data_IF_762922464871
#
_entry.id   IF_762922464871
#
_cell.length_a   1.000
_cell.length_b   1.000
_cell.length_c   1.000
_cell.angle_alpha   90.00
_cell.angle_beta   90.00
_cell.angle_gamma   90.00
#
_symmetry.space_group_name_H-M   'P 1'
#
loop_
_entity.id
_entity.type
_entity.pdbx_description
1 polymer ?
#
# COMPACT_ATOMS: atom_id res chain seq x y z
N UNK A 1 -7.38 -28.25 -1.83
CA UNK A 1 -6.14 -27.50 -1.59
C UNK A 1 -5.05 -28.26 -2.99
N UNK A 2 -4.32 -27.34 -3.46
CA UNK A 2 -3.15 -28.03 -4.80
C UNK A 2 -2.39 -28.55 -3.90
N UNK A 3 -1.54 -29.36 -3.81
CA UNK A 3 -0.26 -30.13 -3.64
C UNK A 3 0.53 -28.79 -3.38
N UNK A 4 1.12 -28.25 -4.47
CA UNK A 4 2.29 -27.15 -4.47
C UNK A 4 2.61 -26.31 -3.01
N UNK A 5 1.34 -26.24 -2.51
CA UNK A 5 0.63 -24.96 -1.45
C UNK A 5 1.21 -25.58 -0.49
N UNK A 6 1.72 -26.57 0.04
CA UNK A 6 1.54 -27.29 1.69
C UNK A 6 3.10 -26.72 2.20
N UNK A 7 2.88 -26.56 3.10
CA UNK A 7 4.19 -25.98 4.17
C UNK A 7 5.12 -27.29 4.22
N UNK A 8 6.47 -26.40 4.41
CA UNK A 8 7.89 -27.74 3.99
C UNK A 8 7.30 -28.54 5.31
N UNK A 9 8.00 -29.82 4.66
CA UNK A 9 8.11 -30.58 5.74
C UNK A 9 9.41 -30.47 7.12
N UNK A 10 9.54 -30.53 8.22
CA UNK A 10 10.14 -30.13 9.39
C UNK A 10 11.42 -31.09 8.80
N UNK A 11 12.92 -30.40 9.04
CA UNK A 11 13.87 -30.99 8.52
C UNK A 11 14.71 -31.12 10.06
N UNK A 12 15.54 -32.22 10.19
CA UNK A 12 16.19 -33.02 11.10
C UNK A 12 17.21 -31.81 11.45
N UNK A 13 17.40 -31.08 12.90
CA UNK A 13 18.45 -29.89 13.20
C UNK A 13 19.85 -30.18 13.36
N UNK A 14 19.98 -28.43 12.13
CA UNK A 14 21.68 -28.58 11.98
C UNK A 14 22.50 -28.60 13.44
N UNK A 15 23.67 -28.81 13.26
CA UNK A 15 24.96 -28.83 14.43
C UNK A 15 24.86 -27.84 14.86
N UNK A 16 24.92 -27.40 16.31
CA UNK A 16 24.64 -26.27 17.17
C UNK A 16 25.61 -25.07 16.59
N UNK A 17 27.22 -25.47 16.29
CA UNK A 17 27.97 -24.06 16.03
C UNK A 17 27.71 -23.58 14.60
N UNK A 18 26.36 -24.68 13.48
CA UNK A 18 26.42 -23.60 12.74
C UNK A 18 25.37 -22.80 12.55
N UNK A 19 24.53 -23.01 13.51
CA UNK A 19 23.05 -22.36 13.87
C UNK A 19 23.12 -21.01 14.15
N UNK A 20 23.79 -20.07 14.61
CA UNK A 20 24.43 -18.76 14.57
C UNK A 20 24.59 -18.00 12.90
N UNK A 21 25.48 -18.36 12.89
CA UNK A 21 25.96 -17.97 11.33
C UNK A 21 24.87 -18.02 10.43
N UNK A 22 24.54 -19.50 10.29
CA UNK A 22 22.93 -19.96 9.50
C UNK A 22 21.97 -18.70 9.68
N UNK A 23 21.89 -18.43 10.84
CA UNK A 23 20.55 -17.86 11.25
C UNK A 23 20.71 -16.40 10.81
N UNK A 24 22.08 -15.89 10.89
CA UNK A 24 22.39 -14.65 10.34
C UNK A 24 21.99 -14.38 8.87
N UNK A 25 22.91 -15.36 8.37
CA UNK A 25 22.67 -15.61 6.78
C UNK A 25 21.38 -15.50 6.14
N UNK A 26 20.62 -16.68 7.07
CA UNK A 26 19.53 -16.73 6.46
C UNK A 26 18.48 -15.69 6.50
N UNK A 27 18.48 -15.32 7.70
CA UNK A 27 17.55 -13.23 7.90
C UNK A 27 17.64 -12.83 7.20
N UNK A 28 18.78 -12.75 6.51
CA UNK A 28 18.97 -11.36 5.62
C UNK A 28 18.99 -11.96 4.46
N UNK A 29 18.86 -13.27 4.43
CA UNK A 29 18.53 -13.49 2.69
C UNK A 29 17.17 -13.37 2.75
N UNK A 30 15.94 -13.87 3.52
CA UNK A 30 14.61 -14.02 3.94
C UNK A 30 14.39 -12.28 3.81
N UNK A 31 15.03 -11.55 4.55
CA UNK A 31 14.70 -10.38 4.23
C UNK A 31 14.60 -9.55 2.82
N UNK A 32 16.01 -9.88 2.57
CA UNK A 32 15.61 -9.53 0.80
C UNK A 32 14.87 -10.21 -0.06
N UNK A 33 14.62 -11.30 0.31
CA UNK A 33 13.37 -12.05 -0.60
C UNK A 33 12.05 -11.47 -0.40
N UNK A 34 11.38 -11.11 1.27
CA UNK A 34 10.03 -10.20 1.30
C UNK A 34 10.44 -9.07 0.76
N UNK A 35 11.70 -8.22 0.51
CA UNK A 35 11.52 -7.02 0.63
C UNK A 35 11.25 -6.61 -0.71
N UNK A 36 12.45 -7.25 -1.59
CA UNK A 36 12.23 -7.37 -3.02
C UNK A 36 11.19 -7.89 -3.71
N UNK A 37 10.53 -8.78 -3.02
CA UNK A 37 9.61 -9.23 -3.23
C UNK A 37 8.18 -8.57 -3.36
N UNK A 38 8.21 -7.74 -2.48
CA UNK A 38 7.16 -6.92 -2.09
C UNK A 38 7.03 -5.64 -3.18
N UNK A 39 8.41 -5.26 -3.20
CA UNK A 39 8.91 -3.65 -3.91
C UNK A 39 8.30 -4.29 -5.08
N UNK A 40 8.01 -5.75 -5.83
CA UNK A 40 8.03 -6.38 -7.13
C UNK A 40 6.74 -6.22 -7.50
N UNK A 41 5.80 -6.65 -6.15
CA UNK A 41 3.81 -6.12 -6.54
C UNK A 41 4.25 -4.39 -6.52
N UNK A 42 4.68 -3.94 -5.71
CA UNK A 42 4.39 -2.67 -6.38
C UNK A 42 4.60 -2.19 -7.78
N UNK A 43 5.82 -2.40 -8.81
CA UNK A 43 6.26 -2.13 -9.84
C UNK A 43 4.50 -2.28 -11.09
N UNK A 44 3.76 -3.76 -10.81
CA UNK A 44 2.78 -3.81 -11.29
C UNK A 44 1.47 -3.38 -10.79
N UNK A 45 1.47 -2.50 -9.83
CA UNK A 45 0.35 -1.60 -8.98
C UNK A 45 -0.32 -0.52 -10.23
N UNK A 46 0.41 0.03 -10.61
CA UNK A 46 0.27 1.80 -11.42
C UNK A 46 0.99 1.75 -12.54
N UNK A 47 1.12 0.48 -13.37
CA UNK A 47 1.69 0.61 -14.77
C UNK A 47 0.16 1.36 -15.19
N UNK A 48 -1.02 0.79 -15.11
CA UNK A 48 -2.27 1.59 -15.58
C UNK A 48 -1.88 3.01 -15.69
N UNK A 49 -1.76 3.76 -14.35
CA UNK A 49 -2.05 5.21 -14.81
C UNK A 49 -1.05 6.02 -15.69
N UNK A 50 0.20 5.12 -15.82
CA UNK A 50 1.21 5.90 -16.69
C UNK A 50 0.77 5.72 -18.17
N UNK A 51 -0.04 4.72 -18.19
CA UNK A 51 -0.69 4.02 -19.62
C UNK A 51 -1.72 4.98 -20.21
N UNK A 52 -2.79 5.91 -18.83
CA UNK A 52 -4.38 6.26 -19.35
C UNK A 52 -3.95 6.98 -20.12
N UNK A 53 -2.86 8.51 -20.26
CA UNK A 53 -2.64 9.54 -21.25
C UNK A 53 -2.79 8.70 -22.45
N UNK A 54 -2.43 7.82 -23.13
CA UNK A 54 -2.09 7.24 -24.27
C UNK A 54 -2.98 6.65 -24.52
N UNK A 55 -3.97 5.76 -23.52
CA UNK A 55 -5.51 5.19 -23.82
C UNK A 55 -6.74 6.12 -23.97
N UNK A 56 -6.59 7.65 -23.62
CA UNK A 56 -7.03 9.18 -23.85
C UNK A 56 -6.86 9.08 -25.16
N UNK A 57 -6.12 9.33 -25.56
CA UNK A 57 -5.74 9.69 -26.89
C UNK A 57 -6.11 8.51 -28.17
N UNK A 58 -6.52 7.55 -27.71
CA UNK A 58 -7.46 6.03 -27.93
C UNK A 58 -8.66 6.43 -28.05
N UNK A 59 -9.40 7.62 -27.41
CA UNK A 59 -10.67 7.57 -27.36
C UNK A 59 -11.55 6.99 -26.12
N UNK A 60 -10.86 6.68 -25.66
CA UNK A 60 -11.24 6.13 -23.75
C UNK A 60 -11.67 7.25 -23.09
N UNK A 61 -12.78 7.39 -22.49
CA UNK A 61 -12.88 8.68 -21.90
C UNK A 61 -12.19 8.59 -20.15
N UNK A 62 -12.50 9.35 -19.20
CA UNK A 62 -11.31 9.19 -18.22
C UNK A 62 -12.59 8.61 -16.98
N UNK A 63 -13.65 8.49 -17.07
CA UNK A 63 -14.86 7.73 -16.64
C UNK A 63 -14.39 6.39 -16.52
N UNK A 64 -14.41 6.07 -18.28
CA UNK A 64 -14.36 4.26 -18.12
C UNK A 64 -12.89 4.11 -18.02
N UNK A 65 -11.65 4.83 -17.52
CA UNK A 65 -10.23 4.62 -17.11
C UNK A 65 -10.53 4.29 -15.93
N UNK A 66 -11.28 5.23 -15.46
CA UNK A 66 -11.42 5.09 -13.85
C UNK A 66 -11.94 4.19 -13.07
N UNK A 67 -12.52 3.86 -13.66
CA UNK A 67 -14.12 2.36 -14.02
C UNK A 67 -12.96 0.98 -13.53
N UNK A 68 -12.25 1.11 -15.05
CA UNK A 68 -11.59 0.25 -14.77
C UNK A 68 -10.27 -0.24 -13.51
N UNK A 69 -9.86 0.99 -13.77
CA UNK A 69 -8.92 1.14 -11.74
C UNK A 69 -9.42 1.00 -10.82
N UNK A 70 -10.72 0.88 -10.50
CA UNK A 70 -11.49 1.11 -9.29
C UNK A 70 -11.62 -0.52 -9.58
N UNK A 71 -11.61 -1.46 -10.45
CA UNK A 71 -11.42 -3.04 -10.15
C UNK A 71 -10.30 -3.38 -9.38
N UNK A 72 -8.54 -2.79 -9.45
CA UNK A 72 -7.83 -3.20 -8.51
C UNK A 72 -8.09 -2.92 -6.99
N UNK A 73 -8.55 -1.82 -6.58
CA UNK A 73 -8.81 -1.37 -5.21
C UNK A 73 -10.50 -2.54 -4.76
N UNK A 74 -11.13 -3.13 -5.83
CA UNK A 74 -11.87 -3.71 -5.22
C UNK A 74 -11.34 -5.65 -4.65
N UNK A 75 -10.95 -5.88 -5.95
CA UNK A 75 -10.41 -7.35 -6.04
C UNK A 75 -9.19 -7.01 -5.00
N UNK A 76 -8.33 -6.04 -4.78
CA UNK A 76 -7.01 -6.48 -3.64
C UNK A 76 -8.01 -6.00 -2.32
N UNK A 77 -9.13 -5.57 -1.88
CA UNK A 77 -10.17 -5.20 -1.05
C UNK A 77 -10.57 -6.55 -0.43
N UNK A 78 -11.07 -7.45 -1.36
CA UNK A 78 -11.80 -8.89 -0.97
C UNK A 78 -10.40 -9.66 -1.07
N UNK A 79 -9.50 -9.69 -1.91
CA UNK A 79 -8.64 -10.89 -2.34
C UNK A 79 -7.75 -10.35 -0.78
N UNK A 80 -7.46 -9.57 0.29
CA UNK A 80 -6.63 -9.13 0.99
C UNK A 80 -7.07 -10.29 1.95
N UNK A 81 -8.01 -10.22 2.62
CA UNK A 81 -9.30 -10.85 3.54
C UNK A 81 -9.45 -12.25 3.07
N UNK A 82 -9.81 -12.71 1.86
CA UNK A 82 -9.58 -14.11 1.40
C UNK A 82 -8.27 -15.01 1.29
N UNK A 83 -7.49 -14.79 0.71
CA UNK A 83 -6.27 -14.49 0.31
C UNK A 83 -5.40 -14.65 1.69
N UNK A 84 -5.59 -13.85 3.00
CA UNK A 84 -5.20 -14.02 4.49
C UNK A 84 -5.12 -15.55 4.76
N UNK A 85 -6.07 -15.71 4.88
CA UNK A 85 -6.80 -17.50 5.18
C UNK A 85 -6.10 -18.48 4.33
N UNK A 86 -5.90 -18.00 3.25
CA UNK A 86 -5.47 -19.05 2.19
C UNK A 86 -3.65 -18.60 3.03
N UNK A 87 -2.92 -18.02 2.58
CA UNK A 87 -2.04 -17.61 3.36
C UNK A 87 -1.20 -18.55 4.56
N UNK A 88 -2.41 -18.36 5.38
CA UNK A 88 -1.67 -19.03 6.57
C UNK A 88 -1.60 -20.78 6.72
N UNK A 89 -2.10 -21.38 5.81
CA UNK A 89 -1.94 -22.68 5.51
C UNK A 89 -1.00 -22.68 4.21
N UNK A 90 -0.66 -21.63 3.66
CA UNK A 90 0.44 -22.02 2.47
C UNK A 90 1.85 -21.75 2.45
N UNK A 91 2.66 -22.19 1.98
CA UNK A 91 4.06 -21.68 1.92
C UNK A 91 4.50 -20.35 1.49
N UNK A 92 4.83 -19.37 2.29
CA UNK A 92 5.34 -18.10 1.82
C UNK A 92 6.00 -18.13 0.20
N UNK A 93 7.24 -19.42 0.34
CA UNK A 93 7.88 -19.50 -0.80
C UNK A 93 7.23 -19.87 -2.20
N UNK A 94 6.40 -20.82 -2.29
CA UNK A 94 5.53 -20.05 -3.11
C UNK A 94 4.00 -19.67 -3.35
N UNK A 95 3.61 -19.09 -2.28
CA UNK A 95 2.60 -18.04 -2.41
C UNK A 95 3.11 -16.86 -3.01
N UNK A 96 4.18 -16.23 -2.58
CA UNK A 96 4.37 -14.23 -2.72
C UNK A 96 4.51 -14.26 -4.31
N UNK A 97 5.76 -15.49 -4.45
CA UNK A 97 5.88 -15.74 -6.38
C UNK A 97 4.74 -15.87 -7.02
N UNK A 98 4.40 -16.88 -6.88
CA UNK A 98 3.09 -17.19 -7.62
C UNK A 98 2.25 -16.13 -8.42
N UNK A 99 1.55 -15.08 -6.86
CA UNK A 99 0.73 -13.73 -6.60
C UNK A 99 1.34 -13.04 -7.95
N UNK A 100 3.05 -13.05 -7.51
CA UNK A 100 3.83 -12.17 -8.81
C UNK A 100 3.40 -12.27 -9.96
N UNK A 101 3.72 -13.69 -9.91
CA UNK A 101 3.99 -14.24 -11.91
C UNK A 101 2.33 -14.13 -12.21
N UNK A 102 1.52 -14.23 -11.51
CA UNK A 102 0.40 -13.88 -12.40
C UNK A 102 -0.02 -12.63 -12.45
N UNK A 103 0.62 -11.23 -11.35
CA UNK A 103 0.58 -9.88 -11.89
C UNK A 103 1.33 -9.76 -12.88
N UNK A 104 2.36 -9.97 -13.06
CA UNK A 104 3.31 -10.07 -14.39
C UNK A 104 2.48 -10.67 -15.55
N UNK A 105 1.76 -11.50 -15.71
CA UNK A 105 1.53 -12.29 -16.73
C UNK A 105 0.34 -11.98 -17.25
N UNK A 106 -0.46 -10.84 -16.59
CA UNK A 106 -1.74 -9.95 -16.54
C UNK A 106 -1.17 -8.83 -17.01
N UNK A 107 -0.28 -8.22 -16.45
CA UNK A 107 0.86 -6.93 -17.48
C UNK A 107 1.04 -7.05 -19.11
N UNK A 108 2.06 -8.54 -19.32
CA UNK A 108 2.36 -9.12 -20.42
C UNK A 108 1.26 -9.20 -21.54
N UNK A 109 -0.20 -9.40 -20.75
CA UNK A 109 -1.40 -9.68 -22.03
C UNK A 109 -2.11 -7.90 -21.71
N UNK A 110 -1.47 -7.01 -21.12
CA UNK A 110 -1.61 -6.07 -21.56
C UNK A 110 -0.57 -5.28 -22.35
N UNK A 111 0.37 -5.47 -22.62
CA UNK A 111 1.55 -5.67 -23.10
C UNK A 111 1.34 -5.60 -24.40
N UNK A 112 1.14 -6.72 -24.78
CA UNK A 112 1.25 -7.54 -26.28
C UNK A 112 -0.10 -7.87 -26.81
N UNK A 113 -1.31 -7.95 -26.37
CA UNK A 113 -2.34 -8.75 -26.87
C UNK A 113 -3.48 -7.13 -26.83
N UNK A 114 -3.10 -7.22 -28.14
CA UNK A 114 -4.31 -5.55 -28.69
C UNK A 114 -5.89 -5.72 -27.89
N UNK A 115 -6.15 -6.99 -27.92
CA UNK A 115 -7.50 -7.12 -27.34
C UNK A 115 -7.53 -7.07 -26.22
N UNK A 116 -7.02 -7.40 -25.33
CA UNK A 116 -6.54 -6.83 -23.50
C UNK A 116 -7.21 -5.35 -23.32
N UNK A 117 -7.02 -4.25 -24.33
CA UNK A 117 -7.09 -2.85 -24.42
C UNK A 117 -8.44 -2.80 -25.24
N UNK A 118 -9.21 -3.58 -25.68
CA UNK A 118 -9.90 -3.38 -26.41
C UNK A 118 -11.24 -3.03 -26.24
N UNK A 119 -11.62 -3.57 -24.90
CA UNK A 119 -13.00 -3.11 -24.35
C UNK A 119 -12.64 -2.85 -22.45
N UNK A 120 -13.52 -1.83 -22.36
CA UNK A 120 -13.80 -1.58 -20.98
C UNK A 120 -13.97 -2.52 -19.95
N UNK A 121 -14.69 -3.69 -20.25
CA UNK A 121 -15.02 -4.78 -19.51
C UNK A 121 -13.49 -5.29 -19.44
N UNK A 122 -12.53 -5.44 -20.44
CA UNK A 122 -11.73 -6.27 -20.93
C UNK A 122 -10.90 -6.46 -19.87
N UNK A 123 -10.84 -4.38 -19.66
CA UNK A 123 -9.80 -3.92 -19.14
C UNK A 123 -10.05 -3.96 -17.31
N UNK A 124 -11.35 -3.95 -17.15
CA UNK A 124 -11.87 -4.15 -15.43
C UNK A 124 -11.74 -5.68 -14.98
N UNK A 125 -11.72 -6.66 -16.10
CA UNK A 125 -11.72 -7.92 -15.66
C UNK A 125 -9.63 -8.19 -15.06
N UNK A 126 -9.05 -7.57 -16.69
CA UNK A 126 -7.97 -8.42 -16.32
C UNK A 126 -7.47 -6.85 -14.87
N UNK A 127 -7.37 -5.85 -14.72
CA UNK A 127 -7.34 -5.26 -13.58
C UNK A 127 -7.87 -5.71 -12.02
N UNK A 128 -8.83 -6.67 -12.57
CA UNK A 128 -9.23 -7.40 -10.82
C UNK A 128 -9.10 -8.36 -10.97
N UNK A 129 -8.02 -9.28 -12.02
CA UNK A 129 -7.33 -10.30 -11.61
C UNK A 129 -5.68 -9.80 -11.20
N UNK A 130 -5.83 -8.92 -11.89
CA UNK A 130 -3.93 -8.21 -11.22
C UNK A 130 -4.17 -7.96 -9.66
N UNK A 131 -5.15 -7.41 -9.22
CA UNK A 131 -5.57 -6.30 -8.22
C UNK A 131 -6.03 -8.06 -7.28
N UNK A 132 -6.58 -8.84 -7.66
CA UNK A 132 -6.84 -10.06 -6.84
C UNK A 132 -5.04 -10.40 -6.44
N UNK A 133 -4.41 -10.85 -7.32
CA UNK A 133 -2.78 -11.56 -7.18
C UNK A 133 -2.12 -10.39 -6.59
N UNK A 134 -2.60 -9.25 -6.54
CA UNK A 134 -1.56 -8.35 -5.32
C UNK A 134 -1.98 -8.39 -3.69
N UNK A 135 -3.13 -8.84 -3.58
CA UNK A 135 -3.67 -8.96 -2.57
C UNK A 135 -2.83 -10.31 -1.74
N UNK A 136 -2.11 -10.80 -2.44
CA UNK A 136 -1.48 -12.48 -2.14
C UNK A 136 -0.28 -11.98 -1.24
N UNK A 137 0.42 -10.40 -2.08
CA UNK A 137 1.96 -10.61 -1.36
C UNK A 137 2.27 -10.11 -0.03
N UNK A 138 1.27 -9.31 0.58
CA UNK A 138 1.40 -8.82 1.58
C UNK A 138 1.10 -9.94 3.12
N UNK A 139 0.20 -10.95 3.18
CA UNK A 139 0.05 -12.09 3.81
C UNK A 139 1.45 -12.63 4.45
N UNK A 140 1.86 -13.73 3.15
CA UNK A 140 2.91 -14.38 3.51
C UNK A 140 4.29 -13.42 3.92
N UNK A 141 3.99 -12.35 3.33
CA UNK A 141 5.65 -11.69 4.04
C UNK A 141 5.11 -11.42 5.73
N UNK A 142 4.09 -10.53 5.86
CA UNK A 142 3.97 -10.75 7.58
C UNK A 142 4.06 -12.08 8.14
N UNK A 143 3.12 -12.96 7.82
CA UNK A 143 3.87 -14.49 8.46
C UNK A 143 5.66 -14.93 8.48
N UNK A 144 6.22 -14.49 7.31
CA UNK A 144 7.52 -14.71 7.25
C UNK A 144 8.32 -14.20 8.52
N UNK A 145 7.99 -12.90 8.52
CA UNK A 145 7.94 -11.91 9.82
C UNK A 145 7.95 -12.22 10.93
N UNK A 146 6.64 -12.90 11.51
CA UNK A 146 6.57 -13.26 12.74
C UNK A 146 7.23 -14.52 12.87
N UNK A 147 7.36 -15.54 11.75
CA UNK A 147 8.83 -16.47 12.40
C UNK A 147 10.30 -16.65 12.12
N UNK A 148 10.59 -15.41 11.48
CA UNK A 148 12.32 -15.39 11.38
C UNK A 148 12.55 -13.72 12.59
N UNK A 149 11.58 -13.33 13.24
CA UNK A 149 12.30 -12.31 14.22
C UNK A 149 11.05 -12.21 15.44
N UNK A 150 11.92 -12.07 16.63
CA UNK A 150 11.01 -11.97 18.03
C UNK A 150 10.60 -11.00 17.89
N UNK A 151 9.54 -10.86 18.55
CA UNK A 151 8.99 -8.96 19.40
C UNK A 151 9.43 -8.01 19.43
N UNK A 152 10.81 -7.86 19.87
CA UNK A 152 11.64 -6.80 20.17
C UNK A 152 12.79 -6.51 18.81
N UNK A 153 12.52 -7.39 17.97
CA UNK A 153 13.17 -7.11 16.52
C UNK A 153 12.55 -6.32 15.23
N UNK A 154 11.00 -7.03 15.47
CA UNK A 154 10.11 -6.70 14.48
C UNK A 154 9.26 -5.48 14.29
N UNK A 155 9.42 -4.48 15.11
CA UNK A 155 9.25 -3.29 14.62
C UNK A 155 9.73 -2.47 13.53
N UNK A 156 11.63 -2.48 14.74
CA UNK A 156 12.41 -2.36 13.34
C UNK A 156 12.66 -3.06 12.10
N UNK A 157 12.36 -4.13 11.88
CA UNK A 157 12.45 -5.08 10.19
C UNK A 157 11.19 -4.61 9.57
N UNK A 158 9.53 -4.53 10.13
CA UNK A 158 8.72 -4.20 9.75
C UNK A 158 8.59 -3.14 9.16
N UNK A 159 9.49 -2.08 10.55
CA UNK A 159 9.55 -0.69 9.60
C UNK A 159 10.58 -0.42 8.13
N UNK A 160 11.33 -0.69 8.36
CA UNK A 160 12.41 -1.45 6.91
C UNK A 160 11.18 -1.95 5.68
N UNK A 161 11.10 -3.01 6.08
CA UNK A 161 9.95 -3.43 4.96
C UNK A 161 8.95 -2.90 4.62
N UNK A 162 8.26 -1.89 5.53
CA UNK A 162 7.19 -0.78 4.69
C UNK A 162 7.83 -0.15 3.54
N UNK A 163 9.40 0.05 3.78
CA UNK A 163 9.97 1.00 2.84
C UNK A 163 10.12 0.22 1.15
N UNK A 164 9.95 -0.81 1.37
CA UNK A 164 9.53 -1.63 0.47
C UNK A 164 8.94 -1.13 -0.73
N UNK A 165 7.07 -0.60 -0.24
CA UNK A 165 6.47 0.19 -0.59
C UNK A 165 6.41 1.13 -1.38
N UNK A 166 6.90 2.22 -0.97
CA UNK A 166 7.82 3.43 -2.20
C UNK A 166 8.75 2.69 -2.92
N UNK A 167 9.84 2.27 -2.51
CA UNK A 167 10.85 1.83 -3.43
C UNK A 167 10.06 1.06 -4.63
N UNK A 168 9.09 0.39 -4.49
CA UNK A 168 8.79 -0.36 -5.67
C UNK A 168 7.81 0.63 -6.49
N UNK A 169 6.75 1.35 -5.84
CA UNK A 169 5.86 2.40 -6.34
C UNK A 169 6.84 3.39 -7.40
N UNK A 170 8.07 4.16 -6.22
CA UNK A 170 8.33 5.33 -6.96
C UNK A 170 9.44 4.69 -8.33
N UNK A 171 9.86 3.56 -8.25
CA UNK A 171 10.77 2.96 -9.61
C UNK A 171 9.79 2.50 -10.87
N UNK A 172 8.69 2.54 -10.55
CA UNK A 172 7.39 2.72 -12.23
C UNK A 172 8.14 3.62 -12.61
N UNK A 173 7.81 4.62 -12.46
CA UNK A 173 8.19 6.25 -13.29
C UNK A 173 9.13 6.14 -13.93
N UNK A 174 10.75 5.58 -13.60
CA UNK A 174 12.16 5.32 -14.32
C UNK A 174 11.98 4.05 -15.43
N UNK A 175 11.47 3.00 -14.68
CA UNK A 175 10.93 1.70 -15.32
C UNK A 175 10.74 1.97 -16.89
N UNK A 176 9.52 2.67 -16.96
CA UNK A 176 8.70 3.36 -18.04
C UNK A 176 9.55 4.35 -19.00
N UNK A 177 10.14 5.15 -18.82
CA UNK A 177 11.11 5.81 -19.62
C UNK A 177 12.08 5.15 -19.92
N UNK A 178 12.84 4.05 -19.44
CA UNK A 178 13.31 2.78 -19.52
C UNK A 178 12.73 2.18 -21.06
N UNK A 179 11.60 1.95 -20.84
CA UNK A 179 10.73 1.47 -21.66
C UNK A 179 10.68 2.31 -23.14
N UNK A 180 10.51 3.49 -22.83
CA UNK A 180 9.78 4.14 -23.67
C UNK A 180 11.34 4.59 -24.65
N UNK A 181 12.53 4.57 -23.90
CA UNK A 181 13.94 5.24 -25.00
C UNK A 181 14.42 3.46 -25.45
N UNK A 182 14.02 2.67 -25.31
CA UNK A 182 14.17 1.90 -25.67
C UNK A 182 13.42 0.63 -26.54
N UNK A 183 12.03 1.13 -26.73
CA UNK A 183 11.08 0.29 -27.82
C UNK A 183 10.05 1.39 -28.47
N UNK A 184 10.51 2.67 -27.85
CA UNK A 184 9.78 3.64 -28.67
C UNK A 184 7.63 3.35 -28.58
N UNK A 185 7.63 2.95 -27.59
CA UNK A 185 6.19 2.39 -27.78
C UNK A 185 5.50 2.38 -26.17
N UNK A 186 4.28 2.72 -26.25
CA UNK A 186 3.41 3.09 -24.89
C UNK A 186 3.16 2.08 -23.98
N UNK A 187 3.09 0.70 -24.65
CA UNK A 187 2.95 -0.59 -24.51
C UNK A 187 4.23 -1.35 -23.53
N UNK A 188 5.55 -0.57 -23.54
CA UNK A 188 6.24 -0.43 -22.81
C UNK A 188 6.37 -0.39 -21.30
N UNK A 189 5.26 0.38 -20.90
CA UNK A 189 4.85 0.57 -19.66
C UNK A 189 4.60 -0.77 -18.81
N UNK A 190 4.07 -1.52 -19.56
CA UNK A 190 3.38 -2.77 -19.16
C UNK A 190 4.39 -4.00 -19.38
N UNK A 191 5.59 -4.30 -20.01
CA UNK A 191 6.02 -5.68 -20.11
C UNK A 191 7.32 -5.03 -19.49
N UNK A 192 8.01 -4.09 -19.46
CA UNK A 192 9.09 -3.87 -19.12
C UNK A 192 9.10 -4.24 -17.13
N UNK A 193 7.89 -2.98 -16.84
CA UNK A 193 8.09 -3.40 -15.25
C UNK A 193 7.84 -4.96 -15.11
N UNK A 194 6.67 -5.56 -15.66
CA UNK A 194 6.51 -7.17 -15.53
C UNK A 194 7.84 -7.81 -15.97
N UNK A 195 8.67 -7.72 -17.10
CA UNK A 195 10.12 -8.59 -16.83
C UNK A 195 11.00 -8.48 -15.66
N UNK A 196 11.39 -6.69 -15.00
CA UNK A 196 11.60 -6.60 -13.63
C UNK A 196 11.29 -7.26 -12.36
N UNK A 197 9.78 -7.26 -12.73
CA UNK A 197 8.89 -7.92 -11.46
C UNK A 197 9.12 -9.44 -11.93
N UNK A 198 9.18 -10.28 -12.79
CA UNK A 198 9.50 -11.77 -12.92
C UNK A 198 11.06 -12.10 -12.66
N UNK A 199 11.67 -11.64 -12.65
CA UNK A 199 12.93 -11.46 -12.66
C UNK A 199 13.23 -11.42 -10.75
N UNK A 200 12.53 -10.76 -10.16
CA UNK A 200 12.04 -10.06 -9.03
C UNK A 200 11.52 -11.30 -8.30
N UNK A 201 10.21 -12.10 -8.76
CA UNK A 201 9.61 -13.21 -8.62
C UNK A 201 11.05 -14.44 -8.37
N UNK A 202 11.21 -14.56 -9.41
CA UNK A 202 12.45 -15.54 -9.44
C UNK A 202 13.56 -15.49 -8.25
N UNK A 203 14.34 -14.45 -8.35
CA UNK A 203 15.01 -13.86 -7.04
C UNK A 203 14.37 -14.43 -5.54
N UNK A 204 12.87 -14.09 -5.30
CA UNK A 204 12.40 -14.28 -3.60
C UNK A 204 12.03 -15.47 -4.20
N UNK A 205 11.90 -16.94 -5.08
CA UNK A 205 11.49 -17.64 -5.24
C UNK A 205 12.59 -18.86 -4.40
N UNK A 206 13.88 -18.18 -4.88
CA UNK A 206 15.32 -18.65 -4.59
C UNK A 206 15.89 -18.44 -3.12
N UNK A 207 15.47 -17.62 -2.66
CA UNK A 207 15.94 -16.48 -1.52
C UNK A 207 14.78 -17.09 -0.29
N UNK A 208 13.62 -16.99 -0.47
CA UNK A 208 12.58 -16.97 0.15
C UNK A 208 12.84 -18.49 0.67
N UNK A 209 12.44 -18.57 1.76
CA UNK A 209 12.12 -19.93 2.79
C UNK A 209 11.44 -20.01 3.86
N UNK A 210 10.26 -21.37 4.18
CA UNK A 210 9.17 -21.29 4.84
C UNK A 210 9.02 -20.81 6.28
N UNK A 211 9.95 -21.99 7.34
CA UNK A 211 10.49 -21.82 8.85
C UNK A 211 11.69 -22.09 8.93
N UNK A 212 12.05 -21.92 10.15
CA UNK A 212 13.39 -21.85 10.42
C UNK A 212 13.45 -23.47 11.29
N UNK A 213 12.49 -23.84 11.10
CA UNK A 213 12.14 -25.23 11.23
C UNK A 213 12.23 -25.67 9.66
N UNK A 214 11.77 -25.44 8.94
CA UNK A 214 12.04 -25.93 7.61
C UNK A 214 13.94 -25.84 6.97
N UNK A 215 14.50 -25.38 7.82
CA UNK A 215 16.15 -25.93 7.73
C UNK A 215 16.57 -26.13 8.91
N UNK A 216 15.94 -27.44 9.28
CA UNK A 216 16.91 -27.52 10.95
C UNK A 216 17.53 -26.46 11.54
N UNK A 217 16.63 -25.45 11.48
CA UNK A 217 17.10 -24.16 12.85
C UNK A 217 16.34 -24.32 13.58
N UNK A 218 16.49 -24.29 15.18
CA UNK A 218 15.18 -24.25 16.19
C UNK A 218 14.41 -23.18 15.73
N UNK A 219 13.45 -23.00 16.50
CA UNK A 219 12.11 -21.95 16.38
C UNK A 219 12.81 -20.67 16.74
N UNK A 220 12.46 -19.34 16.28
CA UNK A 220 12.85 -18.32 17.44
C UNK A 220 12.92 -18.26 18.54
N UNK A 221 11.71 -19.04 18.79
CA UNK A 221 11.31 -19.20 20.87
C UNK A 221 12.32 -19.79 21.56
N UNK A 222 12.80 -20.86 21.17
CA UNK A 222 14.20 -21.39 21.62
C UNK A 222 15.53 -20.62 21.47
N UNK A 223 15.45 -20.41 20.16
CA UNK A 223 17.15 -19.43 19.95
C UNK A 223 17.11 -18.58 20.76
N UNK A 224 16.05 -17.26 20.83
CA UNK A 224 16.71 -16.77 21.71
C UNK A 224 15.72 -16.33 22.82
N UNK A 225 15.23 -17.74 23.41
CA UNK A 225 14.84 -17.87 24.92
C UNK A 225 13.93 -16.64 25.23
N UNK A 226 13.00 -16.27 23.29
CA UNK A 226 11.68 -15.79 23.88
C UNK A 226 10.60 -16.22 23.89
N UNK A 227 10.00 -17.17 24.73
CA UNK A 227 8.99 -17.61 24.77
C UNK A 227 7.96 -16.39 25.32
N UNK A 228 7.19 -15.77 24.85
CA UNK A 228 5.78 -15.09 25.58
C UNK A 228 5.74 -15.09 27.12
N UNK A 229 6.24 -14.04 27.81
CA UNK A 229 6.09 -14.13 29.47
C UNK A 229 4.58 -14.62 29.17
N UNK A 230 4.46 -15.34 29.85
CA UNK A 230 2.90 -15.60 30.52
C UNK A 230 1.68 -15.85 28.93
N UNK A 231 2.17 -17.27 28.43
CA UNK A 231 1.16 -17.78 27.65
C UNK A 231 0.41 -18.39 28.91
N UNK A 232 -0.45 -17.97 29.37
CA UNK A 232 -1.39 -18.64 30.16
C UNK A 232 -3.11 -19.24 29.33
N UNK A 233 -3.05 -20.62 28.83
CA UNK A 233 -3.80 -21.01 27.89
C UNK A 233 -4.70 -21.20 28.93
N UNK A 234 -5.38 -20.13 30.10
CA UNK A 234 -6.38 -20.17 30.69
C UNK A 234 -7.33 -18.88 31.53
N UNK A 235 -6.87 -18.06 30.77
CA UNK A 235 -7.83 -16.59 30.89
C UNK A 235 -7.53 -16.10 29.56
N UNK A 236 -8.50 -16.79 28.42
CA UNK A 236 -9.43 -15.91 27.24
C UNK A 236 -10.65 -16.56 27.59
N UNK A 237 -11.48 -15.25 28.20
CA UNK A 237 -12.85 -15.44 27.48
C UNK A 237 -12.77 -15.18 25.95
N UNK A 238 -13.19 -15.94 25.27
CA UNK A 238 -13.28 -15.93 23.81
C UNK A 238 -14.35 -15.21 23.08
N UNK A 239 -14.42 -13.54 23.09
CA UNK A 239 -15.56 -13.28 22.95
C UNK A 239 -15.17 -13.77 21.54
N UNK A 240 -16.51 -14.21 20.64
CA UNK A 240 -16.35 -14.60 19.48
C UNK A 240 -15.69 -13.39 18.34
N UNK A 241 -14.91 -13.41 17.35
CA UNK A 241 -14.83 -12.93 16.15
C UNK A 241 -15.94 -11.94 15.77
N UNK A 242 -16.95 -12.19 15.60
CA UNK A 242 -18.18 -11.42 15.14
C UNK A 242 -18.83 -10.55 16.40
N UNK A 243 -18.39 -11.13 17.74
CA UNK A 243 -18.75 -10.33 19.23
C UNK A 243 -18.41 -8.88 19.13
N UNK A 244 -16.72 -9.04 18.65
CA UNK A 244 -16.00 -8.10 18.85
C UNK A 244 -15.70 -7.31 17.41
N UNK A 245 -16.02 -7.85 16.50
CA UNK A 245 -16.58 -6.50 15.32
C UNK A 245 -17.54 -6.12 15.72
N UNK A 246 -18.90 -6.72 15.74
CA UNK A 246 -20.08 -5.61 16.37
C UNK A 246 -19.88 -4.78 16.99
N UNK A 247 -19.60 -5.52 18.52
CA UNK A 247 -19.55 -4.41 19.68
C UNK A 247 -19.14 -3.57 19.79
N UNK A 248 -17.38 -3.66 19.59
CA UNK A 248 -16.78 -2.27 20.07
C UNK A 248 -15.95 -2.20 18.36
N UNK A 249 -16.22 -2.54 17.61
CA UNK A 249 -15.74 -1.70 16.14
C UNK A 249 -17.20 -1.32 15.36
N UNK A 250 -17.95 -1.76 14.79
CA UNK A 250 -19.08 -1.53 14.56
C UNK A 250 -20.66 -0.12 15.23
N UNK A 251 -20.52 -0.19 16.70
CA UNK A 251 -20.98 0.94 17.31
C UNK A 251 -20.59 1.54 18.08
N UNK A 252 -18.89 1.71 17.42
CA UNK A 252 -18.26 3.20 18.03
C UNK A 252 -17.75 4.05 17.24
N UNK A 253 -18.67 5.08 17.31
CA UNK A 253 -19.25 6.18 16.71
C UNK A 253 -17.54 6.91 16.34
N UNK A 254 -16.49 7.07 17.37
CA UNK A 254 -14.95 7.69 17.07
C UNK A 254 -14.35 6.57 15.66
N UNK A 255 -14.82 5.19 16.08
CA UNK A 255 -14.01 4.85 15.00
C UNK A 255 -14.64 4.88 13.33
N UNK A 256 -16.28 4.96 13.35
CA UNK A 256 -16.77 5.49 12.29
C UNK A 256 -15.91 7.08 11.57
N UNK A 257 -15.48 7.68 12.93
CA UNK A 257 -15.27 9.29 12.00
C UNK A 257 -13.62 8.97 11.69
N UNK A 258 -13.37 8.32 12.01
CA UNK A 258 -11.67 7.90 11.40
C UNK A 258 -11.44 7.00 10.17
N UNK A 259 -12.38 6.26 10.73
CA UNK A 259 -12.42 5.40 9.03
C UNK A 259 -13.14 6.14 7.38
N UNK A 260 -14.13 7.25 8.25
CA UNK A 260 -14.63 8.19 7.12
C UNK A 260 -13.19 9.31 6.90
N UNK A 261 -12.33 9.74 7.73
CA UNK A 261 -11.46 10.29 7.77
C UNK A 261 -10.08 9.58 6.48
N UNK A 262 -10.24 8.32 6.88
CA UNK A 262 -9.10 7.60 5.77
C UNK A 262 -9.63 7.55 4.64
N UNK A 263 -11.21 7.65 4.36
CA UNK A 263 -11.40 7.37 2.65
C UNK A 263 -11.10 8.51 2.02
N UNK A 264 -11.21 9.86 2.95
CA UNK A 264 -10.77 10.95 2.04
C UNK A 264 -9.24 10.98 1.76
N UNK A 265 -8.62 10.92 2.96
CA UNK A 265 -7.06 10.93 2.86
C UNK A 265 -6.66 10.15 1.59
N UNK A 266 -7.15 8.66 1.55
CA UNK A 266 -6.65 7.93 0.47
C UNK A 266 -7.33 8.48 -1.18
N UNK A 267 -8.04 8.92 -1.26
CA UNK A 267 -8.80 9.61 -1.99
C UNK A 267 -8.03 10.83 -2.09
N UNK A 268 -7.48 11.49 -1.68
CA UNK A 268 -6.31 12.28 -2.11
C UNK A 268 -5.47 12.04 -2.39
N UNK A 269 -4.90 10.74 -1.71
CA UNK A 269 -3.55 10.22 -2.24
C UNK A 269 -3.51 9.51 -3.71
N UNK A 270 -4.61 8.57 -3.55
CA UNK A 270 -4.37 8.35 -5.02
C UNK A 270 -4.81 9.36 -6.35
N UNK A 271 -6.05 9.99 -5.60
CA UNK A 271 -6.38 11.09 -6.80
C UNK A 271 -5.35 11.71 -7.02
N UNK A 272 -4.27 12.30 -6.54
CA UNK A 272 -3.26 12.87 -6.82
C UNK A 272 -2.20 11.65 -7.46
N UNK A 273 -2.19 11.21 -7.25
CA UNK A 273 -1.24 9.40 -7.41
C UNK A 273 -1.41 9.18 -9.05
N UNK A 274 -2.88 8.93 -8.84
CA UNK A 274 -3.29 8.08 -10.27
C UNK A 274 -3.39 9.17 -11.62
N UNK A 275 -3.76 10.19 -10.96
CA UNK A 275 -4.70 11.07 -12.08
C UNK A 275 -3.18 12.07 -12.44
N UNK A 276 -1.72 12.12 -11.69
CA UNK A 276 -0.79 13.10 -11.88
C UNK A 276 -0.21 12.77 -13.53
N UNK A 277 -0.33 11.80 -13.91
CA UNK A 277 0.70 11.81 -15.21
C UNK A 277 -0.44 11.77 -16.11
N UNK A 278 -1.56 12.27 -16.47
CA UNK A 278 -2.90 12.50 -17.19
C UNK A 278 -3.08 13.63 -17.15
N UNK A 279 -3.05 14.38 -15.92
CA UNK A 279 -3.14 15.87 -15.45
C UNK A 279 -1.68 16.51 -16.11
N UNK A 280 -0.33 16.08 -15.80
CA UNK A 280 0.41 17.17 -16.15
C UNK A 280 0.61 16.82 -17.64
N UNK A 281 0.25 15.95 -18.56
CA UNK A 281 0.31 15.44 -19.71
C UNK A 281 -0.91 16.61 -20.30
N UNK A 282 -2.30 16.59 -19.88
CA UNK A 282 -3.15 17.16 -20.95
C UNK A 282 -3.12 18.58 -20.23
N UNK A 283 -3.08 19.12 -19.35
CA UNK A 283 -3.56 20.30 -18.49
C UNK A 283 -1.87 21.54 -18.71
N UNK A 284 -0.94 20.62 -18.48
CA UNK A 284 0.48 21.42 -18.24
C UNK A 284 1.44 21.27 -19.73
N UNK A 285 1.09 20.32 -20.08
CA UNK A 285 2.01 19.78 -21.41
C UNK A 285 3.43 19.51 -20.95
N UNK A 286 3.31 18.86 -20.00
CA UNK A 286 4.76 18.02 -19.68
C UNK A 286 5.16 17.26 -20.44
N UNK A 287 6.17 16.64 -20.89
CA UNK A 287 7.23 15.66 -21.32
C UNK A 287 7.09 14.32 -20.56
N UNK A 288 7.11 13.39 -21.07
CA UNK A 288 6.86 11.83 -20.22
C UNK A 288 7.92 11.71 -19.44
N UNK A 289 9.27 12.07 -19.44
CA UNK A 289 10.29 12.22 -18.40
C UNK A 289 10.24 12.72 -17.60
N UNK A 290 9.65 14.18 -17.36
CA UNK A 290 9.14 15.18 -16.35
C UNK A 290 8.17 14.33 -15.48
N UNK A 291 6.91 14.35 -16.27
CA UNK A 291 5.60 13.02 -15.63
C UNK A 291 6.16 12.41 -14.76
N UNK A 292 6.95 11.20 -15.21
CA UNK A 292 7.68 9.49 -14.86
C UNK A 292 8.58 10.15 -13.63
N UNK A 293 9.55 11.31 -13.42
CA UNK A 293 10.46 11.59 -12.26
C UNK A 293 9.51 12.42 -11.51
N UNK A 294 8.22 13.17 -11.52
CA UNK A 294 7.14 14.02 -10.97
C UNK A 294 6.94 12.92 -9.90
N UNK A 295 6.18 11.32 -10.91
CA UNK A 295 5.80 10.47 -9.83
C UNK A 295 6.68 9.51 -8.94
N UNK A 296 7.88 9.08 -9.36
CA UNK A 296 9.10 8.64 -8.75
C UNK A 296 9.35 9.94 -7.37
N UNK A 297 9.60 10.99 -7.33
CA UNK A 297 9.56 12.26 -6.37
C UNK A 297 8.84 11.93 -5.16
N UNK A 298 7.12 12.31 -6.06
CA UNK A 298 5.86 11.96 -5.01
C UNK A 298 6.04 10.45 -4.05
N UNK A 299 6.55 9.19 -4.55
CA UNK A 299 6.15 8.29 -3.75
C UNK A 299 7.63 7.98 -2.65
N UNK A 300 8.82 8.83 -3.42
CA UNK A 300 9.88 8.36 -2.51
C UNK A 300 10.16 9.33 -1.57
N UNK A 301 9.57 10.74 -1.73
CA UNK A 301 9.16 11.93 -0.64
C UNK A 301 8.15 11.14 0.74
N UNK A 302 7.27 10.36 0.57
CA UNK A 302 6.76 9.46 1.59
C UNK A 302 7.57 9.37 2.42
N UNK A 303 8.75 8.33 2.14
CA UNK A 303 9.13 7.77 3.10
C UNK A 303 10.24 8.54 4.12
N UNK A 304 10.54 9.85 4.09
CA UNK A 304 11.59 11.01 5.33
C UNK A 304 10.14 11.41 5.58
N UNK A 305 9.16 11.68 4.81
CA UNK A 305 7.79 12.84 5.46
C UNK A 305 6.76 11.97 6.71
N UNK A 306 6.95 10.08 6.29
CA UNK A 306 6.41 9.52 7.21
C UNK A 306 7.20 9.48 8.68
N UNK A 307 8.27 9.49 8.87
CA UNK A 307 9.22 9.59 9.60
C UNK A 307 9.50 10.45 10.35
N UNK A 308 9.20 11.96 9.86
CA UNK A 308 9.49 13.17 10.29
C UNK A 308 8.01 13.39 10.32
N UNK A 309 6.74 12.36 10.51
CA UNK A 309 5.64 12.47 10.94
C UNK A 309 5.22 11.99 12.26
N UNK A 310 5.75 10.95 12.08
CA UNK A 310 5.75 10.26 13.74
C UNK A 310 6.82 11.33 14.61
N UNK A 311 7.94 11.19 14.06
CA UNK A 311 8.89 11.89 15.04
C UNK A 311 7.93 13.63 15.82
N UNK A 312 7.19 14.13 15.05
CA UNK A 312 6.63 15.03 14.60
C UNK A 312 5.65 15.28 16.10
N UNK A 313 4.45 13.70 15.80
CA UNK A 313 3.57 13.36 16.48
C UNK A 313 4.15 13.37 18.00
N UNK A 314 5.69 12.51 18.40
CA UNK A 314 5.62 12.33 19.30
C UNK A 314 6.64 13.42 20.47
N UNK A 315 7.26 14.33 19.54
CA UNK A 315 7.78 15.39 20.31
C UNK A 315 7.43 16.95 20.10
N UNK A 316 6.73 17.03 19.02
CA UNK A 316 6.28 18.35 19.09
C UNK A 316 4.86 18.17 19.78
N UNK A 317 3.70 17.41 19.43
CA UNK A 317 2.33 17.33 19.26
C UNK A 317 2.25 16.51 20.87
N UNK A 318 3.76 16.30 21.69
CA UNK A 318 3.17 15.34 22.42
C UNK A 318 2.45 14.13 22.80
N UNK A 319 2.33 13.52 21.67
CA UNK A 319 1.22 12.20 21.43
C UNK A 319 -0.20 12.60 20.68
N UNK A 320 -0.07 13.91 20.62
CA UNK A 320 -1.32 14.08 19.84
C UNK A 320 -2.06 13.54 18.77
N UNK A 321 -1.91 12.62 18.28
CA UNK A 321 -2.33 12.01 16.74
C UNK A 321 -3.66 12.94 16.15
N UNK A 322 -4.35 13.23 16.69
CA UNK A 322 -5.62 14.19 16.02
C UNK A 322 -4.87 15.67 15.65
N UNK A 323 -3.97 16.02 16.25
CA UNK A 323 -3.70 17.23 16.21
C UNK A 323 -2.40 17.22 14.77
N UNK A 324 -2.20 16.24 15.24
CA UNK A 324 -0.73 16.31 13.84
C UNK A 324 -0.79 15.80 12.65
N UNK A 325 -2.75 14.90 12.66
CA UNK A 325 -2.80 14.54 11.17
C UNK A 325 -3.56 15.67 10.99
N UNK A 326 -4.18 16.75 11.31
CA UNK A 326 -5.00 17.75 10.84
C UNK A 326 -3.53 18.87 10.54
N UNK A 327 -3.27 19.12 11.42
CA UNK A 327 -1.76 20.11 10.57
C UNK A 327 -1.20 19.37 9.17
N UNK A 328 -0.90 18.23 9.57
CA UNK A 328 -0.71 17.61 8.40
C UNK A 328 -1.57 17.55 6.89
N UNK A 329 -2.89 17.31 6.97
CA UNK A 329 -3.99 17.82 6.35
C UNK A 329 -3.85 18.85 5.88
N UNK A 330 -4.14 19.82 6.52
CA UNK A 330 -3.75 21.40 6.17
C UNK A 330 -2.79 21.75 5.37
N UNK A 331 -1.51 21.59 6.06
CA UNK A 331 -0.17 21.39 4.94
C UNK A 331 -0.30 20.83 3.59
N UNK A 332 -0.79 19.61 3.47
CA UNK A 332 -1.04 19.02 2.21
C UNK A 332 -2.36 20.03 1.16
N UNK A 333 -3.38 20.59 1.75
CA UNK A 333 -4.49 21.35 1.06
C UNK A 333 -3.69 22.42 0.20
N UNK A 334 -2.68 23.30 1.22
CA UNK A 334 -2.35 24.45 0.61
C UNK A 334 -1.08 24.07 -0.61
N UNK A 335 -0.68 22.66 -0.33
CA UNK A 335 0.57 22.06 -1.21
C UNK A 335 -0.89 21.93 -2.76
N UNK A 336 -1.69 21.38 -2.18
CA UNK A 336 -2.46 20.95 -3.15
C UNK A 336 -2.97 21.77 -4.11
N UNK A 337 -3.39 23.30 -3.32
CA UNK A 337 -4.01 24.18 -3.88
C UNK A 337 -2.73 25.31 -4.55
N UNK A 338 -1.62 24.97 -4.32
CA UNK A 338 -0.45 25.43 -5.27
C UNK A 338 -0.34 24.76 -6.38
N UNK A 339 -0.20 23.30 -6.45
CA UNK A 339 -0.64 22.61 -7.51
C UNK A 339 -1.62 23.27 -8.37
N UNK A 340 -2.93 23.03 -7.76
CA UNK A 340 -3.41 23.65 -9.02
C UNK A 340 -4.21 25.06 -9.46
N UNK A 341 -3.36 25.95 -8.92
CA UNK A 341 -3.60 27.55 -8.88
C UNK A 341 -2.20 27.84 -9.87
N UNK A 342 -0.92 26.96 -10.11
CA UNK A 342 -0.09 26.92 -10.86
C UNK A 342 -0.14 26.97 -12.24
N UNK A 343 -0.29 28.15 -13.37
CA UNK A 343 -0.36 28.31 -14.50
C UNK A 343 1.24 27.36 -14.89
N UNK A 344 0.59 26.91 -16.35
CA UNK A 344 1.54 25.99 -17.75
C UNK A 344 2.86 26.65 -17.82
N UNK A 345 4.08 26.60 -17.70
CA UNK A 345 5.18 26.78 -18.03
C UNK A 345 6.28 26.71 -16.89
N UNK A 346 5.49 26.54 -15.36
CA UNK A 346 6.59 26.45 -14.36
C UNK A 346 6.62 25.23 -13.63
N UNK A 347 7.74 23.85 -14.75
CA UNK A 347 7.50 22.58 -13.89
C UNK A 347 8.19 22.45 -12.82
N UNK A 348 9.25 23.17 -12.33
CA UNK A 348 10.21 23.51 -11.11
C UNK A 348 8.69 23.21 -10.19
N UNK A 349 8.02 24.24 -10.00
CA UNK A 349 6.59 24.68 -8.85
C UNK A 349 6.04 23.37 -9.10
N UNK A 350 5.36 22.25 -9.83
CA UNK A 350 4.63 21.34 -9.76
C UNK A 350 5.44 20.05 -9.19
N UNK A 351 6.63 20.11 -9.70
CA UNK A 351 7.40 18.91 -9.17
C UNK A 351 7.65 18.88 -7.50
N UNK A 352 8.29 20.66 -7.21
CA UNK A 352 8.65 20.52 -5.51
C UNK A 352 6.76 20.08 -5.12
N UNK A 353 5.40 20.53 -5.75
CA UNK A 353 3.85 20.52 -4.71
C UNK A 353 4.12 19.36 -4.31
N UNK A 354 3.96 18.56 -6.10
CA UNK A 354 3.95 16.63 -5.95
C UNK A 354 4.92 16.33 -5.00
N UNK A 355 5.88 16.23 -4.92
CA UNK A 355 6.87 16.28 -3.66
C UNK A 355 6.46 16.25 -2.32
N UNK A 356 6.10 17.58 -2.28
CA UNK A 356 5.37 18.23 -0.63
C UNK A 356 4.20 17.52 -0.54
N UNK A 357 3.41 16.98 -1.26
CA UNK A 357 2.17 16.39 -0.93
C UNK A 357 2.48 14.54 -1.03
N UNK A 358 3.49 14.32 -1.00
CA UNK A 358 3.63 12.84 -1.21
C UNK A 358 4.60 13.07 0.34
N UNK A 359 5.12 13.87 0.56
CA UNK A 359 5.87 14.06 1.87
C UNK A 359 4.96 14.17 2.77
N UNK A 360 3.95 14.65 2.63
CA UNK A 360 3.21 15.47 3.78
C UNK A 360 1.55 14.05 4.13
N UNK A 361 1.38 13.49 2.71
CA UNK A 361 0.24 12.89 2.87
C UNK A 361 0.01 11.33 3.50
N UNK A 362 1.45 10.83 3.59
CA UNK A 362 2.08 9.55 4.08
C UNK A 362 1.66 9.83 5.51
N UNK A 363 1.57 11.13 6.28
CA UNK A 363 1.88 10.96 7.86
C UNK A 363 0.00 11.28 8.45
N UNK A 364 -0.48 11.79 7.64
CA UNK A 364 -1.83 11.49 7.98
C UNK A 364 -2.59 9.60 8.06
N UNK A 365 -2.27 9.26 6.92
CA UNK A 365 -2.23 8.08 6.93
C UNK A 365 -1.69 6.91 7.59
N UNK A 366 -1.07 6.79 8.06
CA UNK A 366 -0.28 6.21 9.63
C UNK A 366 -0.84 6.59 11.02
N UNK A 367 -0.88 7.55 11.12
CA UNK A 367 -1.81 8.43 12.45
C UNK A 367 -3.40 7.80 12.59
N UNK A 368 -3.89 7.89 11.71
CA UNK A 368 -4.92 7.35 11.69
C UNK A 368 -4.87 5.95 11.88
N UNK A 369 -4.03 4.94 11.58
CA UNK A 369 -4.01 3.27 12.11
C UNK A 369 -3.45 3.78 13.21
N UNK A 370 -2.60 4.38 13.62
CA UNK A 370 -2.67 4.34 15.09
C UNK A 370 -3.25 4.59 16.18
N UNK A 371 -4.33 6.14 16.05
CA UNK A 371 -5.56 5.71 16.21
C UNK A 371 -6.39 4.78 16.24
N UNK A 372 -6.51 4.37 15.42
CA UNK A 372 -7.88 2.85 15.17
C UNK A 372 -7.15 2.34 16.53
N UNK A 373 -5.87 1.90 16.85
CA UNK A 373 -5.81 0.45 17.96
C UNK A 373 -5.98 1.46 19.07
N UNK A 374 -6.11 3.13 20.04
CA UNK A 374 -6.12 3.23 20.53
C UNK A 374 -7.70 3.30 21.17
N UNK A 375 -8.42 3.62 20.07
CA UNK A 375 -9.69 3.71 20.12
C UNK A 375 -10.51 2.43 20.70
N UNK A 376 -9.79 1.63 20.43
CA UNK A 376 -10.57 0.33 20.54
C UNK A 376 -9.60 -1.01 21.79
N UNK A 377 -10.69 -1.87 22.58
CA UNK A 377 -9.63 -2.21 23.24
C UNK A 377 -8.68 -3.19 22.88
N UNK A 378 -7.59 -4.02 24.00
CA UNK A 378 -6.37 -4.60 23.11
C UNK A 378 -6.65 -5.66 22.41
N UNK A 379 -8.18 -6.45 22.44
CA UNK A 379 -8.58 -7.76 21.65
C UNK A 379 -9.08 -7.48 20.75
N UNK A 380 -9.77 -5.80 20.41
CA UNK A 380 -10.45 -5.26 18.95
C UNK A 380 -9.32 -4.76 18.38
N UNK A 381 -7.96 -3.83 18.86
CA UNK A 381 -7.42 -3.28 18.48
C UNK A 381 -6.84 -3.64 16.68
N UNK A 382 -6.63 -4.76 16.12
CA UNK A 382 -6.48 -5.60 14.93
C UNK A 382 -6.98 -5.42 14.42
N UNK A 383 -8.60 -5.45 14.39
CA UNK A 383 -9.67 -5.51 13.68
C UNK A 383 -10.15 -4.76 13.32
N UNK A 384 -10.08 -3.28 14.50
CA UNK A 384 -10.48 -1.96 14.37
C UNK A 384 -9.03 -1.16 13.37
N UNK A 385 -8.06 -1.30 13.51
CA UNK A 385 -7.21 -0.79 12.31
C UNK A 385 -7.47 -1.91 11.20
N UNK A 386 -7.67 -2.72 11.06
CA UNK A 386 -8.43 -3.71 9.57
C UNK A 386 -9.31 -3.28 9.07
N UNK A 387 -10.27 -2.95 9.79
CA UNK A 387 -11.69 -2.13 9.26
C UNK A 387 -11.58 -0.52 8.71
N UNK A 388 -10.91 0.48 9.50
CA UNK A 388 -10.49 1.59 8.84
C UNK A 388 -9.40 1.47 7.57
N UNK A 389 -8.39 0.75 7.87
CA UNK A 389 -7.77 0.01 6.41
C UNK A 389 -8.93 -0.28 5.08
N UNK A 390 -9.73 -0.97 5.08
CA UNK A 390 -10.71 -1.37 4.63
C UNK A 390 -11.13 -0.28 3.91
N UNK A 391 -12.00 0.69 4.72
CA UNK A 391 -12.14 1.57 4.07
C UNK A 391 -11.74 2.25 3.95
N UNK A 392 -10.28 3.34 4.06
CA UNK A 392 -9.62 3.36 2.89
C UNK A 392 -9.13 3.02 1.93
N UNK A 393 -8.67 1.92 1.98
CA UNK A 393 -8.39 1.63 0.67
C UNK A 393 -9.77 1.13 -0.45
N UNK A 394 -10.68 0.31 0.08
CA UNK A 394 -11.98 0.34 -1.07
C UNK A 394 -12.92 1.78 -1.13
N UNK A 395 -12.85 2.37 -0.03
CA UNK A 395 -13.84 3.38 -0.69
C UNK A 395 -12.95 4.73 -0.88
N UNK A 396 -11.59 4.72 -0.64
CA UNK A 396 -10.72 5.97 -1.33
C UNK A 396 -10.32 5.32 -2.48
N UNK A 397 -9.92 4.76 -2.87
CA UNK A 397 -9.19 4.42 -3.75
C UNK A 397 -10.54 4.38 -5.13
N UNK A 398 -11.45 3.67 -4.92
CA UNK A 398 -12.50 3.76 -5.78
C UNK A 398 -12.70 5.12 -5.91
N UNK A 399 -13.12 5.61 -5.43
CA UNK A 399 -13.09 7.48 -5.15
C UNK A 399 -12.46 8.35 -5.81
N UNK A 400 -10.85 7.78 -5.65
CA UNK A 400 -9.83 8.39 -6.26
C UNK A 400 -9.90 7.76 -7.57
N UNK A 401 -10.48 7.00 -7.96
CA UNK A 401 -10.16 5.76 -9.40
C UNK A 401 -11.52 6.53 -10.09
N UNK A 402 -12.71 6.28 -9.92
CA UNK A 402 -13.98 6.41 -10.36
C UNK A 402 -14.29 7.85 -10.46
N UNK A 403 -14.36 8.17 -9.57
CA UNK A 403 -15.46 9.92 -9.01
C UNK A 403 -14.65 10.71 -9.25
N UNK A 404 -13.37 10.99 -9.28
CA UNK A 404 -12.39 11.54 -10.60
C UNK A 404 -12.18 11.53 -11.20
N UNK A 405 -12.39 10.38 -11.90
CA UNK A 405 -12.61 10.05 -13.57
C UNK A 405 -14.06 10.52 -14.22
N UNK A 406 -15.18 10.44 -13.54
CA UNK A 406 -16.18 11.26 -13.78
C UNK A 406 -16.19 12.22 -14.07
N UNK A 407 -15.74 12.79 -12.80
CA UNK A 407 -15.83 14.67 -12.51
C UNK A 407 -14.94 14.87 -13.58
N UNK A 408 -13.80 14.71 -13.92
CA UNK A 408 -13.09 15.15 -14.45
C UNK A 408 -13.49 15.11 -15.93
N UNK A 409 -14.46 14.56 -16.61
CA UNK A 409 -15.27 14.49 -17.93
C UNK A 409 -16.18 15.27 -18.02
N UNK A 410 -17.22 15.89 -16.84
CA UNK A 410 -18.54 16.33 -16.51
C UNK A 410 -18.12 17.91 -16.33
N UNK A 411 -17.08 18.13 -15.05
CA UNK A 411 -16.71 19.51 -14.54
C UNK A 411 -15.16 19.87 -14.85
N UNK A 412 -14.30 18.78 -15.82
CA UNK A 412 -12.82 19.25 -15.87
C UNK A 412 -11.97 18.94 -15.21
N UNK A 413 -11.00 19.59 -15.19
CA UNK A 413 -9.92 19.13 -14.03
C UNK A 413 -10.36 20.25 -13.01
N UNK A 414 -10.49 21.77 -13.22
CA UNK A 414 -11.10 22.15 -12.04
C UNK A 414 -11.96 21.11 -10.77
N UNK A 415 -12.74 20.98 -11.34
CA UNK A 415 -14.03 19.87 -10.68
C UNK A 415 -13.55 19.06 -9.78
N UNK A 416 -12.30 18.41 -10.55
CA UNK A 416 -11.48 17.03 -9.81
C UNK A 416 -10.67 17.57 -8.85
N UNK A 417 -10.07 19.21 -8.90
CA UNK A 417 -9.70 19.44 -7.63
C UNK A 417 -10.39 19.96 -6.73
N UNK A 418 -11.69 20.82 -6.74
CA UNK A 418 -12.57 20.99 -5.80
C UNK A 418 -13.08 19.40 -5.05
N UNK A 419 -12.98 18.28 -5.70
CA UNK A 419 -13.10 17.16 -5.24
C UNK A 419 -12.31 16.85 -4.08
N UNK A 420 -11.05 16.73 -4.66
CA UNK A 420 -9.60 16.50 -3.94
C UNK A 420 -9.59 17.72 -3.05
N UNK A 421 -9.98 19.43 -2.93
CA UNK A 421 -9.87 20.23 -1.96
C UNK A 421 -11.40 19.68 -0.77
N UNK A 422 -12.15 19.23 -1.18
CA UNK A 422 -13.50 18.80 -0.70
C UNK A 422 -13.13 17.94 0.66
N UNK A 423 -11.95 16.53 0.03
CA UNK A 423 -11.97 15.56 0.42
C UNK A 423 -10.80 16.12 1.83
N UNK A 424 -10.11 17.04 1.49
CA UNK A 424 -9.06 17.27 2.46
C UNK A 424 -10.28 18.02 3.60
N UNK A 425 -11.05 18.98 3.45
CA UNK A 425 -11.66 19.91 4.09
C UNK A 425 -12.33 18.86 5.19
N UNK A 426 -13.37 17.62 4.32
CA UNK A 426 -14.25 16.64 5.31
C UNK A 426 -12.38 15.42 6.26
N UNK A 427 -12.10 15.29 5.69
CA UNK A 427 -10.73 14.68 6.23
C UNK A 427 -10.70 14.96 7.41
N UNK A 428 -10.07 16.96 7.77
CA UNK A 428 -10.07 17.30 8.37
C UNK A 428 -11.38 17.82 9.57
N UNK A 429 -12.55 17.76 8.87
CA UNK A 429 -13.92 17.84 10.00
C UNK A 429 -14.11 16.54 10.57
N UNK A 430 -13.76 15.46 9.88
CA UNK A 430 -13.77 14.11 10.86
C UNK A 430 -12.94 13.40 11.90
N UNK A 431 -11.51 14.16 11.74
CA UNK A 431 -10.38 14.21 12.34
C UNK A 431 -10.85 14.95 14.04
N UNK A 432 -11.63 16.12 13.79
CA UNK A 432 -11.77 17.26 14.73
C UNK A 432 -12.33 16.55 15.56
N UNK A 433 -13.67 15.42 15.96
CA UNK A 433 -13.91 15.08 16.80
C UNK A 433 -12.96 13.97 17.36
N UNK A 434 -12.02 13.37 17.32
CA UNK A 434 -10.91 12.80 17.76
C UNK A 434 -9.64 13.52 18.59
N UNK A 435 -9.98 14.83 18.52
CA UNK A 435 -9.46 15.96 19.30
C UNK A 435 -9.80 16.32 20.93
N UNK A 436 -11.24 15.72 21.18
CA UNK A 436 -11.91 16.28 21.99
C UNK A 436 -11.58 15.10 22.89
N UNK A 437 -11.39 14.00 22.65
CA UNK A 437 -11.79 12.15 22.65
C UNK A 437 -10.02 11.89 23.24
N UNK A 438 -9.03 12.97 22.83
CA UNK A 438 -7.54 12.62 23.13
C UNK A 438 -7.64 13.54 24.59
N UNK A 439 -8.08 14.54 24.59
CA UNK A 439 -7.79 15.75 25.83
C UNK A 439 -8.67 15.19 26.53
N UNK A 440 -9.75 14.63 26.72
CA UNK A 440 -10.08 14.06 27.92
C UNK A 440 -9.55 12.64 28.55
N UNK A 441 -8.91 11.66 27.95
CA UNK A 441 -7.98 10.80 28.04
C UNK A 441 -6.78 11.44 28.91
N UNK A 442 -6.36 12.69 28.15
CA UNK A 442 -5.03 13.45 28.98
C UNK A 442 -5.54 14.09 29.90
N UNK A 443 -6.46 14.42 30.03
CA UNK A 443 -7.08 15.52 31.55
C UNK A 443 -7.41 13.95 32.71
N UNK A 444 -7.42 13.00 32.59
CA UNK A 444 -7.50 11.76 33.59
C UNK A 444 -6.43 11.31 33.89
N UNK A 445 -5.19 11.50 33.16
CA UNK A 445 -3.41 10.82 33.49
C UNK A 445 -3.75 12.19 34.53
#
# INVERSE_FOLDING_TARGET
MFAFFRPAAHQAPLPEEKIDSTYRRLRWQIFAGIFFGYAGYYLLRKNFSLAMPYLIDEGYTRGQLGLAMSAIAIAYGLSKFLMGLVSDRSNPRYFLPFGLLVSAGVMFIFGFAPWATSSVTMMFILLFINGWAQGMGWPPSGRTMVHWWSQKERGGVVSVWNVAHNVGGGLIGPLFLLGMAWFNDWHAAFYVPATVALMVAAFAFITMRDTPQSVGLPPIEEYKNDYPEGYDSSHEDEFSAKEIFVKYVLRNKMLWYIAFANVFVYLLRYGVLDWAPTYLKEAKHFDVDKTSWAYFFYEWAGIPGTLLCGWMSDKIFRGNRGLTGIVFMALVTVATLVYWLNPPGNPTIDMIALFSIGFLIYGPVMLIGLQALELAPKKAAGTAAGFTGLFGYLGGSVAASAAMGYTVDHFGWDGGFVLLIGACVLAIAFLIPTLWHTNSVSAAR
#
